data_IF_185507666616
#
_entry.id   IF_185507666616
#
_cell.length_a   1.000
_cell.length_b   1.000
_cell.length_c   1.000
_cell.angle_alpha   90.00
_cell.angle_beta   90.00
_cell.angle_gamma   90.00
#
_symmetry.space_group_name_H-M   'P 1'
#
loop_
_entity.id
_entity.type
_entity.pdbx_description
1 polymer ?
#
# COMPACT_ATOMS: atom_id res chain seq x y z
N UNK A 1 -61.14 -58.79 13.25
CA UNK A 1 -60.26 -58.92 14.60
C UNK A 1 -58.87 -57.79 13.91
N UNK A 2 -58.76 -57.15 14.39
CA UNK A 2 -57.03 -56.53 14.32
C UNK A 2 -56.30 -57.11 13.63
N UNK A 3 -55.92 -55.90 12.39
CA UNK A 3 -54.62 -55.14 12.33
C UNK A 3 -53.22 -55.74 12.60
N UNK A 4 -52.39 -56.00 11.69
CA UNK A 4 -51.06 -54.99 11.39
C UNK A 4 -50.32 -55.31 10.30
N UNK A 5 -49.63 -54.58 9.30
CA UNK A 5 -48.46 -53.41 9.47
C UNK A 5 -47.64 -54.24 8.49
N UNK A 6 -47.42 -53.93 7.24
CA UNK A 6 -47.17 -52.84 6.13
C UNK A 6 -46.09 -52.26 7.28
N UNK A 7 -44.52 -52.69 6.73
CA UNK A 7 -43.21 -51.93 6.35
C UNK A 7 -42.63 -51.43 5.55
N UNK A 8 -43.42 -50.53 4.67
CA UNK A 8 -42.24 -49.60 3.69
C UNK A 8 -41.11 -49.01 4.51
N UNK A 9 -40.30 -49.15 4.07
CA UNK A 9 -38.09 -49.11 4.05
C UNK A 9 -38.59 -48.13 3.44
N UNK A 10 -38.33 -46.80 3.97
CA UNK A 10 -38.90 -45.23 3.29
C UNK A 10 -37.03 -45.20 3.54
N UNK A 11 -36.35 -45.37 2.83
CA UNK A 11 -34.68 -44.73 2.81
C UNK A 11 -34.74 -43.16 3.04
N UNK A 12 -34.76 -42.18 3.83
CA UNK A 12 -34.35 -41.16 4.35
C UNK A 12 -32.75 -41.00 4.15
N UNK A 13 -32.59 -40.90 3.28
CA UNK A 13 -31.06 -40.38 2.30
C UNK A 13 -30.71 -39.16 3.24
N UNK A 14 -30.35 -39.12 3.90
CA UNK A 14 -30.02 -37.36 5.15
C UNK A 14 -28.67 -37.37 3.59
N UNK A 15 -28.58 -36.26 2.58
CA UNK A 15 -27.79 -35.70 1.95
C UNK A 15 -27.89 -34.68 3.19
N UNK A 16 -26.23 -34.91 3.55
CA UNK A 16 -25.51 -33.66 4.24
C UNK A 16 -24.77 -33.20 3.19
N UNK A 17 -25.41 -31.82 2.75
CA UNK A 17 -25.18 -31.05 2.51
C UNK A 17 -24.21 -30.08 3.11
N UNK A 18 -22.73 -30.89 3.56
CA UNK A 18 -21.99 -30.29 3.70
C UNK A 18 -21.92 -28.33 3.41
N UNK A 19 -22.33 -27.64 4.09
CA UNK A 19 -22.12 -25.67 3.70
C UNK A 19 -20.28 -25.83 3.64
N UNK A 20 -19.96 -26.02 2.09
CA UNK A 20 -18.89 -25.65 1.98
C UNK A 20 -19.13 -24.03 2.62
N UNK A 21 -18.39 -24.05 3.28
CA UNK A 21 -17.66 -22.07 3.96
C UNK A 21 -17.56 -21.66 2.43
N UNK A 22 -18.48 -20.64 2.20
CA UNK A 22 -17.93 -19.72 1.08
C UNK A 22 -16.85 -19.13 1.95
N UNK A 23 -15.59 -19.48 1.44
CA UNK A 23 -14.45 -18.19 2.12
C UNK A 23 -15.29 -17.35 1.06
N UNK A 24 -15.34 -16.36 2.00
CA UNK A 24 -15.29 -14.83 1.53
C UNK A 24 -14.26 -14.75 0.59
N UNK A 25 -14.84 -14.48 -0.78
CA UNK A 25 -13.90 -14.07 -1.87
C UNK A 25 -13.59 -12.90 -1.22
N UNK A 26 -12.17 -12.82 -1.30
CA UNK A 26 -11.17 -11.82 -1.07
C UNK A 26 -11.26 -10.38 -1.99
N UNK A 27 -11.90 -8.91 -1.63
CA UNK A 27 -11.81 -8.17 -3.08
C UNK A 27 -10.85 -8.11 -4.04
N UNK A 28 -10.96 -7.85 -4.90
CA UNK A 28 -10.63 -7.61 -6.55
C UNK A 28 -10.23 -6.24 -6.59
N UNK A 29 -10.84 -5.51 -5.14
CA UNK A 29 -10.92 -4.52 -5.38
C UNK A 29 -10.92 -3.48 -3.98
N UNK A 30 -10.05 -2.82 -3.64
CA UNK A 30 -9.89 -2.55 -2.51
C UNK A 30 -9.66 -1.11 -2.27
N UNK A 31 -10.31 -0.31 -1.41
CA UNK A 31 -10.12 1.49 -1.26
C UNK A 31 -10.15 1.47 -0.14
N UNK A 32 -9.20 2.62 0.56
CA UNK A 32 -8.96 3.11 1.85
C UNK A 32 -8.35 4.34 1.86
N UNK A 33 -9.42 5.31 3.04
CA UNK A 33 -8.69 6.03 3.36
C UNK A 33 -7.86 5.73 4.93
N UNK A 34 -6.63 6.78 4.34
CA UNK A 34 -5.77 6.91 5.65
C UNK A 34 -5.40 8.26 6.40
N UNK A 35 -4.71 8.05 7.64
CA UNK A 35 -3.89 9.09 8.36
C UNK A 35 -2.83 8.90 8.51
N UNK A 36 -1.69 9.80 9.07
CA UNK A 36 -0.41 9.35 9.74
C UNK A 36 0.38 10.68 9.87
N UNK A 37 1.57 9.96 9.98
CA UNK A 37 2.71 11.17 10.05
C UNK A 37 3.91 10.30 9.40
N UNK A 38 4.79 11.24 8.91
CA UNK A 38 6.15 10.84 8.60
C UNK A 38 7.13 12.51 8.68
N UNK A 39 8.52 12.10 8.56
CA UNK A 39 9.46 13.32 7.86
C UNK A 39 10.86 12.48 7.38
N UNK A 40 10.97 13.45 5.95
CA UNK A 40 12.00 13.08 5.43
C UNK A 40 13.30 13.37 5.63
N UNK A 41 13.18 13.97 6.88
CA UNK A 41 14.20 14.48 7.85
C UNK A 41 14.76 13.97 8.95
N UNK A 42 14.37 12.64 9.08
CA UNK A 42 14.33 11.92 10.20
C UNK A 42 14.83 10.40 9.32
N UNK A 43 15.90 10.15 10.18
CA UNK A 43 16.15 8.18 9.37
C UNK A 43 15.92 7.27 10.74
N UNK A 44 15.14 6.02 10.21
CA UNK A 44 14.93 6.17 8.88
C UNK A 44 13.46 6.71 8.37
N UNK A 45 13.71 7.45 6.96
CA UNK A 45 12.56 7.69 6.50
C UNK A 45 11.26 7.02 6.09
N UNK A 46 10.30 6.95 7.12
CA UNK A 46 9.01 6.53 7.12
C UNK A 46 7.93 7.57 7.62
N UNK A 47 7.22 7.47 6.61
CA UNK A 47 5.57 7.54 6.61
C UNK A 47 4.45 6.83 6.98
N UNK A 48 3.68 6.23 8.15
CA UNK A 48 3.10 5.84 8.56
C UNK A 48 2.03 6.44 9.54
N UNK A 49 1.01 5.21 9.56
CA UNK A 49 -0.39 5.36 10.11
C UNK A 49 -1.36 4.37 10.49
N UNK A 50 -2.78 5.04 10.57
CA UNK A 50 -3.84 4.13 10.92
C UNK A 50 -4.89 4.09 9.08
N UNK A 51 -5.21 3.11 9.10
CA UNK A 51 -6.66 3.35 7.91
C UNK A 51 -7.66 3.58 8.87
N UNK A 52 -8.41 4.61 8.27
CA UNK A 52 -9.64 5.09 8.96
C UNK A 52 -10.73 4.88 8.27
N UNK A 53 -10.99 4.40 7.46
CA UNK A 53 -11.88 4.45 6.14
C UNK A 53 -11.98 3.11 5.04
N UNK A 54 -13.15 2.92 4.71
CA UNK A 54 -12.70 1.97 3.11
C UNK A 54 -13.00 0.46 3.68
N UNK A 55 -12.36 -0.92 2.80
CA UNK A 55 -12.10 -1.96 2.90
C UNK A 55 -11.98 -2.52 4.58
N UNK A 56 -13.60 -3.06 4.59
CA UNK A 56 -13.68 -3.58 5.99
C UNK A 56 -12.25 -4.56 7.11
N UNK A 57 -11.44 -4.90 6.03
CA UNK A 57 -10.62 -5.85 6.28
C UNK A 57 -9.36 -5.21 6.55
N UNK A 58 -8.91 -3.93 6.17
CA UNK A 58 -7.85 -2.86 6.67
C UNK A 58 -8.67 -1.86 7.57
N UNK A 59 -10.03 -1.50 7.97
CA UNK A 59 -10.40 -0.33 8.59
C UNK A 59 -9.77 -0.38 9.94
N UNK A 60 -8.86 0.21 11.01
CA UNK A 60 -8.52 -0.27 12.56
C UNK A 60 -6.93 -0.67 12.07
N UNK A 61 -6.42 -1.13 10.79
CA UNK A 61 -5.57 -1.47 10.58
C UNK A 61 -4.40 -0.24 10.52
N UNK A 62 -2.97 -0.50 10.32
CA UNK A 62 -1.59 0.09 9.93
C UNK A 62 -1.27 0.28 8.48
N UNK A 63 -0.88 1.34 8.01
CA UNK A 63 -0.41 1.69 6.27
C UNK A 63 1.04 2.26 7.08
N UNK A 64 2.37 1.82 6.07
CA UNK A 64 3.27 2.58 5.81
C UNK A 64 4.04 2.62 4.68
N UNK A 65 5.02 3.44 4.28
CA UNK A 65 5.68 4.07 3.29
C UNK A 65 7.25 3.95 4.02
N UNK A 66 8.44 3.11 3.10
CA UNK A 66 9.43 3.19 3.72
C UNK A 66 10.21 3.49 2.60
N UNK A 67 11.29 4.61 2.92
CA UNK A 67 11.98 5.27 1.30
C UNK A 67 13.23 5.08 2.05
N UNK A 68 14.48 4.18 0.97
CA UNK A 68 15.53 4.26 1.51
C UNK A 68 16.37 5.23 1.23
N UNK A 69 17.15 5.77 2.18
CA UNK A 69 17.38 7.18 2.44
C UNK A 69 18.99 6.65 3.02
N UNK A 70 19.87 5.65 2.05
CA UNK A 70 21.38 5.34 2.62
C UNK A 70 21.62 6.26 1.48
N UNK A 71 22.84 6.66 2.02
CA UNK A 71 23.69 7.78 1.13
C UNK A 71 22.82 9.33 1.56
N UNK A 72 22.08 9.68 2.37
CA UNK A 72 21.79 11.02 2.89
C UNK A 72 22.21 11.27 3.80
N UNK A 73 22.74 12.64 4.28
CA UNK A 73 23.22 13.35 5.58
C UNK A 73 22.60 12.78 6.54
N UNK A 74 22.98 12.30 7.57
CA UNK A 74 22.65 12.21 9.05
C UNK A 74 21.88 13.31 9.67
N UNK A 75 20.87 12.30 9.89
CA UNK A 75 19.52 13.36 10.97
C UNK A 75 19.72 13.98 11.93
N UNK A 76 21.18 14.16 12.41
CA UNK A 76 21.50 15.66 13.14
C UNK A 76 22.06 16.56 12.95
N UNK A 77 21.88 17.24 11.71
CA UNK A 77 21.55 18.10 11.12
C UNK A 77 20.91 18.43 10.23
N UNK A 78 19.44 18.93 10.43
CA UNK A 78 18.16 19.03 9.70
C UNK A 78 18.45 19.76 8.28
N UNK A 79 18.98 21.00 8.77
CA UNK A 79 19.43 21.79 7.31
C UNK A 79 20.23 20.95 6.89
N UNK A 80 21.51 20.65 6.68
CA UNK A 80 22.17 20.19 5.76
C UNK A 80 21.24 18.73 5.21
N UNK A 81 20.56 18.04 5.95
CA UNK A 81 19.87 16.81 4.87
C UNK A 81 18.80 17.32 4.50
N UNK A 82 17.97 18.51 4.62
CA UNK A 82 16.73 19.76 3.69
C UNK A 82 17.61 19.83 2.24
N UNK A 83 19.14 20.90 2.94
CA UNK A 83 19.32 21.34 1.44
C UNK A 83 20.13 19.93 0.65
N UNK A 84 20.40 18.78 0.76
CA UNK A 84 20.37 17.82 0.14
C UNK A 84 19.49 17.20 -0.29
N UNK A 85 18.28 16.78 0.45
CA UNK A 85 16.45 16.82 -0.29
C UNK A 85 16.23 17.72 -1.24
N UNK A 86 16.66 19.02 -0.89
CA UNK A 86 15.85 20.04 -2.31
C UNK A 86 16.89 20.05 -3.34
N UNK A 87 18.01 19.82 -3.49
CA UNK A 87 18.97 20.21 -4.41
C UNK A 87 18.98 18.38 -5.16
N UNK A 88 18.56 17.35 -4.38
CA UNK A 88 18.34 16.32 -4.93
C UNK A 88 17.39 16.16 -5.61
N UNK A 89 15.99 16.16 -4.69
CA UNK A 89 14.98 15.93 -5.37
C UNK A 89 13.99 17.00 -5.81
N UNK A 90 13.84 18.32 -5.26
CA UNK A 90 13.31 19.09 -5.57
C UNK A 90 13.34 20.21 -6.88
N UNK A 91 14.68 20.96 -6.49
CA UNK A 91 15.27 21.63 -7.11
C UNK A 91 15.46 21.26 -9.13
N UNK A 92 15.51 20.31 -9.27
CA UNK A 92 16.04 19.85 -10.74
C UNK A 92 14.39 19.39 -11.18
N UNK A 93 13.35 19.39 -10.34
CA UNK A 93 11.73 19.65 -10.74
C UNK A 93 11.03 20.82 -10.84
N UNK A 94 11.21 21.64 -10.46
CA UNK A 94 10.69 22.99 -10.71
C UNK A 94 10.11 23.51 -12.09
N UNK A 95 8.63 23.37 -12.23
CA UNK A 95 7.67 23.89 -12.91
C UNK A 95 7.87 25.09 -12.69
N UNK A 96 8.19 26.32 -13.79
CA UNK A 96 8.25 27.74 -13.84
C UNK A 96 6.36 27.98 -13.96
N UNK A 97 5.87 27.03 -14.81
CA UNK A 97 4.57 27.29 -15.38
C UNK A 97 3.24 27.28 -14.34
N UNK A 98 4.13 26.17 -13.53
CA UNK A 98 3.16 25.45 -12.17
C UNK A 98 3.51 26.63 -10.92
N UNK A 99 4.63 27.01 -10.59
CA UNK A 99 4.35 27.70 -9.74
C UNK A 99 5.15 26.09 -8.82
N UNK A 100 5.66 25.20 -9.22
CA UNK A 100 5.72 23.90 -8.16
C UNK A 100 6.99 23.14 -7.93
N UNK A 101 7.43 22.35 -7.36
CA UNK A 101 8.64 21.54 -7.39
C UNK A 101 8.28 20.29 -6.61
N UNK A 102 8.33 18.82 -7.68
CA UNK A 102 7.73 17.98 -7.55
C UNK A 102 9.03 16.87 -6.87
N UNK A 103 9.16 16.16 -6.04
CA UNK A 103 9.72 15.43 -5.85
C UNK A 103 9.86 13.80 -6.26
N UNK A 104 10.40 12.61 -6.80
CA UNK A 104 9.94 11.82 -6.91
C UNK A 104 10.62 10.77 -6.34
N UNK A 105 10.30 9.53 -6.02
CA UNK A 105 11.02 8.73 -5.21
C UNK A 105 10.77 6.91 -5.81
N UNK A 106 11.76 6.60 -6.27
CA UNK A 106 10.78 5.29 -7.51
C UNK A 106 12.44 4.44 -7.62
N UNK A 107 13.43 4.30 -6.92
CA UNK A 107 14.48 3.22 -7.07
C UNK A 107 15.31 3.84 -8.38
N UNK A 108 15.01 4.83 -8.95
CA UNK A 108 15.85 4.94 -10.16
C UNK A 108 16.72 6.67 -9.49
N UNK A 109 16.01 7.53 -8.31
CA UNK A 109 16.24 8.47 -7.60
C UNK A 109 16.64 7.91 -6.01
N UNK A 110 16.51 7.24 -5.73
CA UNK A 110 16.58 6.59 -4.11
C UNK A 110 17.52 5.10 -4.60
N UNK A 111 18.12 4.77 -3.46
CA UNK A 111 19.12 3.48 -3.46
C UNK A 111 18.52 2.37 -3.69
N UNK A 112 17.08 2.37 -3.29
CA UNK A 112 16.32 1.18 -3.07
C UNK A 112 14.60 1.91 -3.84
N UNK A 113 13.80 0.49 -4.27
CA UNK A 113 12.39 1.35 -4.56
C UNK A 113 12.01 1.47 -3.36
N UNK A 114 10.96 2.19 -3.00
CA UNK A 114 10.34 2.71 -1.79
C UNK A 114 9.34 0.99 -1.52
N UNK A 115 9.05 1.02 -0.20
CA UNK A 115 8.67 0.31 0.57
C UNK A 115 7.44 0.59 0.72
N UNK A 116 6.06 -0.43 0.43
CA UNK A 116 4.91 -0.02 0.73
C UNK A 116 4.26 -1.40 1.44
N UNK A 117 3.88 -1.24 3.00
CA UNK A 117 2.80 -2.36 3.32
C UNK A 117 1.40 -1.81 4.16
N UNK A 118 0.40 -2.63 4.28
CA UNK A 118 -0.91 -2.15 4.87
C UNK A 118 -1.55 -3.64 5.20
N UNK A 119 -2.10 -3.00 6.50
CA UNK A 119 -2.65 -4.55 7.32
C UNK A 119 -3.44 -4.55 8.34
N UNK A 120 -3.86 -5.28 9.01
CA UNK A 120 -4.69 -5.45 9.76
C UNK A 120 -4.09 -7.02 10.58
N UNK A 121 -4.94 -7.04 11.84
CA UNK A 121 -4.49 -8.54 12.20
C UNK A 121 -5.17 -9.97 11.74
N UNK A 122 -5.53 -9.93 10.14
CA UNK A 122 -5.51 -11.19 9.84
C UNK A 122 -5.05 -11.13 8.79
N UNK A 123 -4.04 -10.28 8.02
CA UNK A 123 -3.11 -10.71 7.21
C UNK A 123 -2.51 -9.02 6.78
N UNK A 124 -1.63 -8.98 5.98
CA UNK A 124 -0.81 -7.84 5.63
C UNK A 124 -0.71 -8.16 4.34
N UNK A 125 -0.70 -6.73 3.33
CA UNK A 125 0.05 -6.67 1.87
C UNK A 125 0.97 -5.72 2.27
N UNK A 126 1.95 -6.37 0.68
CA UNK A 126 3.07 -5.77 0.93
C UNK A 126 3.25 -5.65 -0.67
N UNK A 127 4.09 -4.38 -0.56
CA UNK A 127 5.08 -3.81 -2.23
C UNK A 127 5.63 -3.02 -2.05
N UNK A 128 6.12 -2.03 -3.37
CA UNK A 128 6.62 -1.49 -3.49
C UNK A 128 6.06 -0.25 -4.28
N UNK A 129 6.48 0.87 -3.60
CA UNK A 129 5.63 2.40 -4.19
C UNK A 129 6.82 2.90 -4.72
N UNK A 130 6.04 4.19 -6.00
CA UNK A 130 6.69 5.23 -6.69
C UNK A 130 5.78 6.11 -5.62
N UNK A 131 6.60 7.09 -5.16
CA UNK A 131 6.42 8.27 -4.06
C UNK A 131 6.51 9.54 -4.85
N UNK A 132 5.47 10.60 -5.18
CA UNK A 132 5.76 11.67 -5.38
C UNK A 132 5.17 13.08 -4.72
N UNK A 133 5.88 14.19 -4.23
CA UNK A 133 5.83 15.04 -3.64
C UNK A 133 5.14 16.39 -3.94
N UNK A 134 4.84 16.97 -4.32
CA UNK A 134 4.75 18.78 -4.63
C UNK A 134 4.31 19.47 -3.75
N UNK A 135 5.38 20.74 -3.61
CA UNK A 135 5.13 21.73 -3.22
C UNK A 135 4.70 23.26 -4.18
N UNK A 136 4.15 24.11 -3.18
CA UNK A 136 3.89 25.25 -3.98
C UNK A 136 4.69 26.40 -3.97
N UNK A 137 5.07 27.00 -4.51
CA UNK A 137 5.69 28.08 -4.79
C UNK A 137 4.63 29.19 -4.70
N UNK A 138 4.64 29.98 -3.94
CA UNK A 138 3.68 30.65 -3.58
C UNK A 138 4.11 32.59 -4.06
N UNK A 139 4.99 32.41 -3.96
CA UNK A 139 5.41 33.72 -4.14
C UNK A 139 5.97 34.02 -5.92
N UNK A 140 6.39 32.56 -6.37
CA UNK A 140 6.83 32.46 -7.94
C UNK A 140 8.65 32.85 -7.88
N UNK A 141 9.69 32.97 -6.83
CA UNK A 141 10.97 32.84 -6.92
C UNK A 141 11.35 31.88 -7.04
N UNK A 142 11.18 30.83 -6.91
CA UNK A 142 12.38 29.37 -7.01
C UNK A 142 12.94 29.03 -6.52
N UNK A 143 12.63 29.38 -4.98
CA UNK A 143 13.37 29.47 -3.71
C UNK A 143 12.08 28.02 -2.95
N UNK A 144 12.38 27.12 -2.31
CA UNK A 144 11.40 26.42 -1.30
C UNK A 144 11.86 27.34 -0.25
N UNK A 145 10.60 27.82 0.78
CA UNK A 145 10.51 28.79 1.71
C UNK A 145 10.08 27.98 2.97
N UNK A 146 10.87 28.14 4.38
CA UNK A 146 10.14 27.01 5.58
C UNK A 146 8.80 27.56 5.15
N UNK A 147 8.10 28.83 4.77
CA UNK A 147 6.37 28.35 5.07
C UNK A 147 5.68 27.73 3.89
N UNK A 148 6.62 27.44 2.96
CA UNK A 148 6.09 26.31 1.32
C UNK A 148 5.91 24.67 2.00
N UNK A 149 6.79 24.72 2.96
CA UNK A 149 6.79 23.34 3.11
C UNK A 149 5.83 23.01 4.12
N UNK A 150 5.28 24.09 4.60
CA UNK A 150 3.88 23.98 5.29
C UNK A 150 2.90 23.11 4.59
N UNK A 151 2.68 22.84 3.35
CA UNK A 151 1.94 22.23 3.13
C UNK A 151 2.49 21.06 1.43
N UNK A 152 2.10 20.20 1.33
CA UNK A 152 2.29 19.45 0.13
C UNK A 152 0.81 18.43 -0.32
N UNK A 153 1.05 18.00 -1.75
CA UNK A 153 0.60 17.05 -2.15
C UNK A 153 1.32 15.78 -2.10
N UNK A 154 0.87 14.72 -1.86
CA UNK A 154 1.26 12.87 -1.98
C UNK A 154 0.90 12.42 -2.90
N UNK A 155 1.33 11.71 -3.81
CA UNK A 155 0.42 10.62 -4.60
C UNK A 155 2.03 9.31 -5.27
N UNK A 156 0.92 8.42 -5.55
CA UNK A 156 2.03 7.79 -6.10
C UNK A 156 1.25 6.19 -6.67
N UNK A 157 2.21 5.48 -7.28
CA UNK A 157 1.40 4.49 -7.37
C UNK A 157 2.25 3.32 -6.57
N UNK A 158 1.56 1.92 -6.61
CA UNK A 158 1.73 0.71 -5.76
C UNK A 158 1.81 -0.57 -6.86
N UNK A 159 3.18 -1.59 -6.61
CA UNK A 159 2.62 -2.72 -7.20
C UNK A 159 2.99 -3.64 -5.89
N UNK A 160 2.04 -4.60 -5.94
CA UNK A 160 1.37 -5.45 -4.91
C UNK A 160 2.43 -6.70 -5.06
N UNK A 161 3.26 -7.32 -4.46
CA UNK A 161 3.86 -8.59 -4.95
C UNK A 161 3.41 -9.12 -3.85
N UNK A 162 3.45 -10.43 -4.12
CA UNK A 162 2.80 -11.78 -3.63
C UNK A 162 4.25 -12.30 -2.20
N UNK A 163 3.61 -11.48 -1.53
CA UNK A 163 4.33 -11.64 -0.20
C UNK A 163 3.69 -10.85 1.32
N UNK A 164 2.24 -11.43 1.02
CA UNK A 164 0.78 -10.72 1.80
C UNK A 164 1.27 -11.73 2.74
N UNK A 165 0.16 -12.02 4.03
CA UNK A 165 0.41 -12.58 4.99
C UNK A 165 -1.76 -12.71 5.49
N UNK A 166 -1.71 -14.02 6.20
CA UNK A 166 -2.93 -14.49 6.51
C UNK A 166 -3.56 -14.49 4.91
N UNK A 167 -5.42 -13.25 5.49
CA UNK A 167 -6.09 -13.53 4.00
C UNK A 167 -5.21 -12.69 2.57
N UNK A 168 -4.44 -12.30 2.78
CA UNK A 168 -3.52 -11.77 1.75
C UNK A 168 -2.28 -12.83 1.01
N UNK A 169 -2.03 -13.80 1.76
CA UNK A 169 -0.86 -14.23 0.74
C UNK A 169 -1.00 -14.60 0.04
N UNK A 170 -1.89 -14.75 -1.07
CA UNK A 170 -1.95 -15.70 -2.66
C UNK A 170 -1.74 -14.45 -3.51
N UNK A 171 -2.48 -13.10 -3.03
CA UNK A 171 -2.61 -11.65 -3.44
C UNK A 171 -1.62 -10.89 -4.27
N UNK A 172 -1.52 -10.12 -5.63
CA UNK A 172 -1.02 -9.23 -6.02
C UNK A 172 -1.41 -8.49 -7.40
N UNK A 173 -1.14 -7.33 -7.47
CA UNK A 173 -1.73 -6.37 -7.95
C UNK A 173 -1.08 -5.25 -8.44
N UNK A 174 -1.86 -4.07 -8.87
CA UNK A 174 -1.53 -2.57 -9.02
C UNK A 174 -2.63 -1.56 -8.16
N UNK A 175 -1.81 -0.36 -7.58
CA UNK A 175 -2.98 0.34 -6.94
C UNK A 175 -2.23 1.87 -7.05
N UNK A 176 -3.10 2.85 -6.53
CA UNK A 176 -2.47 4.28 -6.61
C UNK A 176 -3.10 4.82 -5.18
N UNK A 177 -2.12 6.03 -4.62
CA UNK A 177 -2.46 6.53 -3.47
C UNK A 177 -2.41 7.87 -3.94
N UNK A 178 -3.06 8.75 -3.00
CA UNK A 178 -2.82 10.46 -3.34
C UNK A 178 -3.58 10.77 -2.03
N UNK A 179 -3.13 11.74 -1.62
CA UNK A 179 -3.43 12.83 -0.41
C UNK A 179 -2.54 14.09 0.00
N UNK A 180 -2.56 14.48 1.08
CA UNK A 180 -2.17 15.95 1.29
C UNK A 180 -1.26 15.39 2.87
N UNK A 181 0.00 16.10 2.69
CA UNK A 181 0.47 16.54 4.26
C UNK A 181 0.65 18.10 4.53
N UNK A 182 0.33 18.73 5.92
CA UNK A 182 0.51 19.78 6.48
C UNK A 182 1.36 19.22 7.82
N UNK A 183 2.70 20.40 7.49
CA UNK A 183 3.39 20.82 8.81
C UNK A 183 2.64 21.73 9.56
N UNK A 184 3.05 21.53 10.73
CA UNK A 184 2.53 22.42 11.82
C UNK A 184 3.46 23.77 12.38
N UNK A 185 5.19 23.04 11.74
CA UNK A 185 5.98 24.12 12.44
C UNK A 185 7.08 23.33 11.52
N UNK A 186 7.30 24.25 10.00
CA UNK A 186 8.48 23.76 9.26
C UNK A 186 9.36 24.75 9.52
N UNK A 187 9.27 25.48 10.62
CA UNK A 187 10.33 26.34 10.83
C UNK A 187 11.52 25.00 12.06
N UNK A 188 11.07 24.22 12.66
CA UNK A 188 11.59 23.70 13.83
C UNK A 188 11.47 22.00 13.28
N UNK A 189 11.39 21.93 12.03
CA UNK A 189 11.54 20.47 11.49
C UNK A 189 10.64 19.65 11.90
N UNK A 190 9.43 19.74 12.60
CA UNK A 190 8.53 18.94 12.75
C UNK A 190 7.79 17.77 11.18
N UNK A 191 6.82 16.88 12.47
CA UNK A 191 6.50 16.03 11.24
C UNK A 191 5.57 16.45 10.49
N UNK A 192 5.55 15.73 9.15
CA UNK A 192 4.16 16.19 8.17
C UNK A 192 2.71 15.28 8.79
N UNK A 193 2.00 15.71 9.25
CA UNK A 193 0.76 15.07 9.47
C UNK A 193 0.35 14.86 7.91
N UNK A 194 -0.11 13.47 7.24
CA UNK A 194 -0.54 12.82 6.14
C UNK A 194 -1.64 12.49 6.52
N UNK A 195 -2.95 12.52 5.22
CA UNK A 195 -4.06 11.77 5.01
C UNK A 195 -3.96 11.92 3.80
N UNK A 196 -5.00 11.02 3.42
CA UNK A 196 -5.02 10.67 1.70
C UNK A 196 -5.88 9.10 1.56
N UNK A 197 -6.17 8.79 0.45
CA UNK A 197 -6.82 7.87 0.18
C UNK A 197 -6.14 7.11 -1.10
N UNK A 198 -6.13 5.40 -0.98
CA UNK A 198 -5.39 4.43 -1.86
C UNK A 198 -6.74 3.66 -2.69
N UNK A 199 -6.37 3.20 -3.85
CA UNK A 199 -6.99 2.44 -4.47
C UNK A 199 -6.15 1.26 -4.92
N UNK A 200 -6.56 -0.23 -4.70
CA UNK A 200 -5.75 -1.30 -5.06
C UNK A 200 -6.53 -2.38 -5.89
N UNK A 201 -5.94 -2.42 -6.98
CA UNK A 201 -6.32 -3.86 -8.06
C UNK A 201 -5.79 -5.10 -7.88
N UNK A 202 -6.55 -5.66 -6.86
CA UNK A 202 -5.49 -7.39 -6.98
C UNK A 202 -6.13 -8.18 -7.32
N UNK A 203 -5.53 -9.43 -7.78
CA UNK A 203 -6.11 -10.88 -8.19
C UNK A 203 -4.89 -12.06 -7.38
N UNK A 204 -6.13 -13.11 -7.47
CA UNK A 204 -5.24 -14.28 -6.38
C UNK A 204 -4.17 -14.75 -7.37
N UNK A 205 -2.98 -14.68 -7.59
CA UNK A 205 -1.71 -15.31 -8.00
C UNK A 205 -0.83 -16.08 -7.23
N UNK A 206 -2.09 -17.03 -6.65
CA UNK A 206 -1.42 -18.38 -6.82
C UNK A 206 -1.97 -18.88 -7.89
N UNK A 207 0.43 -19.08 -7.84
CA UNK A 207 0.35 -20.25 -8.51
C UNK A 207 -0.23 -22.04 -8.50
N UNK A 208 -1.28 -22.54 -9.23
CA UNK A 208 -1.78 -23.80 -8.93
C UNK A 208 -0.60 -24.81 -8.46
N UNK A 209 -0.43 -25.26 -7.25
CA UNK A 209 0.47 -26.00 -6.78
C UNK A 209 0.57 -27.30 -7.42
N UNK A 210 1.34 -27.79 -7.63
CA UNK A 210 1.65 -29.24 -8.56
C UNK A 210 1.13 -30.03 -9.36
N UNK A 211 -0.15 -30.24 -8.80
CA UNK A 211 -1.27 -31.28 -9.29
C UNK A 211 -1.44 -30.71 -10.64
N UNK A 212 -2.22 -29.39 -11.41
CA UNK A 212 -1.84 -28.68 -12.69
C UNK A 212 -0.83 -28.95 -13.58
N UNK A 213 0.25 -28.70 -12.98
CA UNK A 213 1.16 -28.76 -13.78
C UNK A 213 1.95 -30.22 -14.13
N UNK A 214 1.83 -31.13 -13.09
CA UNK A 214 1.96 -32.49 -13.17
C UNK A 214 1.07 -33.60 -13.86
N UNK A 215 -0.09 -32.81 -13.84
CA UNK A 215 -1.47 -33.18 -14.71
C UNK A 215 -1.30 -33.23 -15.93
N UNK A 216 -0.75 -31.42 -16.38
CA UNK A 216 -0.35 -31.58 -17.65
C UNK A 216 0.93 -32.23 -18.63
N UNK A 217 2.06 -32.00 -17.31
CA UNK A 217 3.15 -32.71 -17.73
C UNK A 217 2.96 -34.67 -18.33
N UNK A 218 2.02 -35.48 -16.95
CA UNK A 218 1.26 -36.75 -17.34
C UNK A 218 1.10 -37.05 -18.63
N UNK A 219 0.05 -35.98 -19.25
CA UNK A 219 -0.42 -35.73 -20.59
C UNK A 219 0.24 -35.47 -21.69
N UNK A 220 1.45 -35.25 -21.37
CA UNK A 220 2.46 -34.80 -22.49
C UNK A 220 3.28 -36.34 -23.08
N UNK A 221 2.97 -37.48 -21.76
CA UNK A 221 4.21 -38.62 -21.64
C UNK A 221 2.83 -39.73 -21.97
N UNK A 222 1.59 -39.56 -22.22
CA UNK A 222 1.17 -40.42 -22.39
C UNK A 222 0.24 -40.96 -23.73
N UNK A 223 1.66 -40.63 -24.83
CA UNK A 223 1.53 -40.84 -25.98
C UNK A 223 2.20 -42.42 -26.29
#
# INVERSE_FOLDING_TARGET
MKNASLVWVIFVGLLIIGSSSAFAQTPTHVEYDFSGTGNFLVSPVVYSGTVDAGEPLLIGGYWDILVDDTGWPPDADKAVRWDYINTTYYAPNYDPFGGTWTAIFDGSTTASQPVWHTGHTMGELSGTATLQITLVDFDFDAIIDPDERAFSVFSGTLIVIKNGTGIWADYCGLGSFSGSSSNADPWSWADDDVSGHTILDIEDCSVPTEQVTWGQVKQLYQK
#
